data_IF_699048256304
#
_entry.id   IF_699048256304
#
_cell.length_a   1.000
_cell.length_b   1.000
_cell.length_c   1.000
_cell.angle_alpha   90.00
_cell.angle_beta   90.00
_cell.angle_gamma   90.00
#
_symmetry.space_group_name_H-M   'P 1'
#
loop_
_entity.id
_entity.type
_entity.pdbx_description
1 polymer ?
#
# COMPACT_ATOMS: atom_id res chain seq x y z
N UNK A 1 0.87 -29.83 22.79
CA UNK A 1 2.33 -31.09 24.21
C UNK A 1 3.58 -29.93 23.48
N UNK A 2 4.66 -29.78 24.93
CA UNK A 2 5.79 -29.24 24.90
C UNK A 2 6.53 -30.62 23.87
N UNK A 3 7.99 -29.80 23.11
CA UNK A 3 8.98 -30.44 23.50
C UNK A 3 9.88 -29.06 23.24
N UNK A 4 11.29 -29.45 23.97
CA UNK A 4 12.74 -28.50 23.73
C UNK A 4 13.66 -29.10 23.09
N UNK A 5 14.47 -29.08 22.13
CA UNK A 5 15.61 -29.35 22.08
C UNK A 5 17.01 -28.78 23.23
N UNK A 6 17.09 -29.71 24.52
CA UNK A 6 18.52 -29.95 24.44
C UNK A 6 19.20 -28.52 25.21
N UNK A 7 19.17 -28.84 26.91
CA UNK A 7 20.18 -28.51 27.88
C UNK A 7 21.34 -29.10 27.34
N UNK A 8 22.79 -28.54 27.15
CA UNK A 8 24.08 -28.38 27.28
C UNK A 8 24.68 -27.21 28.03
N UNK A 9 25.19 -27.78 28.88
CA UNK A 9 25.70 -26.72 30.05
C UNK A 9 26.58 -26.11 29.67
N UNK A 10 27.04 -24.60 29.86
CA UNK A 10 27.83 -23.66 29.42
C UNK A 10 27.34 -22.33 30.22
N UNK A 11 27.94 -21.76 31.36
CA UNK A 11 27.72 -20.55 31.61
C UNK A 11 27.85 -19.25 30.34
N UNK A 12 26.96 -18.68 30.37
CA UNK A 12 26.88 -16.96 29.95
C UNK A 12 25.72 -16.16 30.20
N UNK A 13 26.51 -15.63 31.08
CA UNK A 13 25.75 -14.55 31.50
C UNK A 13 25.82 -13.42 30.49
N UNK A 14 24.55 -12.85 29.93
CA UNK A 14 24.83 -11.39 29.40
C UNK A 14 24.75 -10.50 30.62
N UNK A 15 26.17 -9.88 30.71
CA UNK A 15 26.68 -8.60 31.56
C UNK A 15 25.20 -7.49 31.26
N UNK A 16 24.70 -6.93 31.69
CA UNK A 16 24.16 -5.23 31.27
C UNK A 16 25.19 -4.53 32.24
N UNK A 17 25.91 -4.37 32.11
CA UNK A 17 27.42 -3.54 32.54
C UNK A 17 26.50 -2.01 32.65
N UNK A 18 26.62 -2.05 33.94
CA UNK A 18 26.44 -0.77 34.26
C UNK A 18 27.21 0.04 34.44
N UNK A 19 26.91 1.65 34.03
CA UNK A 19 27.96 2.53 33.60
C UNK A 19 27.12 3.71 33.19
N UNK A 20 26.28 4.43 33.80
CA UNK A 20 25.78 5.78 33.87
C UNK A 20 24.88 6.73 35.38
N UNK A 21 25.69 6.96 35.89
CA UNK A 21 25.33 7.61 37.03
C UNK A 21 24.90 9.25 36.55
N UNK A 22 23.14 8.98 36.28
CA UNK A 22 22.98 10.37 36.01
C UNK A 22 21.96 10.65 37.03
N UNK A 23 22.04 11.47 37.84
CA UNK A 23 20.95 11.71 38.63
C UNK A 23 19.92 12.34 37.84
N UNK A 24 18.39 11.67 38.41
CA UNK A 24 17.45 12.68 38.02
C UNK A 24 16.06 11.47 38.55
N UNK A 25 15.39 11.90 39.49
CA UNK A 25 13.90 11.62 40.03
C UNK A 25 13.40 10.38 40.02
N UNK A 26 13.55 10.08 41.53
CA UNK A 26 12.85 8.98 42.16
C UNK A 26 11.55 8.53 41.59
N UNK A 27 11.15 8.06 40.60
CA UNK A 27 10.12 7.31 39.91
C UNK A 27 10.31 5.79 39.40
N UNK A 28 11.22 5.76 38.78
CA UNK A 28 11.10 4.67 37.88
C UNK A 28 11.83 3.33 38.74
N UNK A 29 12.50 3.37 39.98
CA UNK A 29 12.87 2.37 40.64
C UNK A 29 11.50 1.52 41.32
N UNK A 30 10.58 2.27 41.87
CA UNK A 30 8.95 1.59 42.10
C UNK A 30 8.71 1.19 41.36
N UNK A 31 8.47 1.05 40.09
CA UNK A 31 7.44 0.87 38.95
C UNK A 31 8.54 -1.02 38.52
N UNK A 32 9.62 -1.04 38.44
CA UNK A 32 10.70 -2.20 38.02
C UNK A 32 10.34 -3.03 39.33
N UNK A 33 9.96 -3.07 40.62
CA UNK A 33 10.10 -3.36 41.57
C UNK A 33 8.78 -4.28 41.78
N UNK A 34 7.49 -3.32 41.69
CA UNK A 34 6.39 -3.82 41.08
C UNK A 34 5.73 -4.88 40.32
N UNK A 35 6.42 -4.73 39.18
CA UNK A 35 6.75 -5.18 38.16
C UNK A 35 7.54 -6.66 38.21
N UNK A 36 8.58 -6.44 38.99
CA UNK A 36 9.02 -7.76 39.06
C UNK A 36 8.46 -8.47 40.72
N UNK A 37 7.70 -8.22 41.17
CA UNK A 37 6.75 -8.73 42.20
C UNK A 37 5.92 -9.21 41.68
N UNK A 38 4.87 -8.78 41.02
CA UNK A 38 3.68 -9.32 40.10
C UNK A 38 4.20 -10.47 39.16
N UNK A 39 5.80 -9.85 38.97
CA UNK A 39 6.49 -11.52 37.64
C UNK A 39 6.44 -12.74 38.73
N UNK A 40 6.81 -12.43 39.91
CA UNK A 40 7.55 -13.55 40.92
C UNK A 40 6.18 -13.87 41.66
N UNK A 41 5.13 -13.80 41.68
CA UNK A 41 3.88 -14.32 41.64
C UNK A 41 3.37 -15.84 40.58
N UNK A 42 3.40 -14.73 39.61
CA UNK A 42 3.33 -16.07 38.64
C UNK A 42 4.65 -17.25 38.54
N UNK A 43 5.30 -16.96 39.03
CA UNK A 43 6.34 -18.10 39.10
C UNK A 43 6.02 -19.39 39.48
N UNK A 44 5.95 -20.42 39.05
CA UNK A 44 5.49 -21.90 39.45
C UNK A 44 6.46 -21.89 41.16
N UNK A 45 5.32 -21.91 42.33
CA UNK A 45 5.82 -22.38 43.08
C UNK A 45 5.03 -23.84 43.45
N UNK A 46 5.98 -24.83 44.06
CA UNK A 46 6.05 -25.93 44.17
C UNK A 46 4.44 -25.95 44.94
N UNK A 47 3.47 -26.99 44.45
CA UNK A 47 1.96 -27.28 45.00
C UNK A 47 0.78 -26.12 44.91
N UNK A 48 0.93 -25.11 44.28
CA UNK A 48 -0.05 -23.98 44.23
C UNK A 48 0.19 -23.45 42.57
N UNK A 49 -1.67 -23.31 42.23
CA UNK A 49 -1.62 -22.89 41.14
C UNK A 49 -1.64 -21.62 41.15
N UNK A 50 -0.94 -20.64 40.28
CA UNK A 50 -0.84 -18.87 41.35
C UNK A 50 -1.73 -18.55 40.42
N UNK A 51 -2.67 -17.42 41.10
CA UNK A 51 -3.58 -16.56 41.04
C UNK A 51 -3.27 -15.58 39.74
N UNK A 52 -3.59 -16.34 38.51
CA UNK A 52 -3.38 -15.69 37.35
C UNK A 52 -3.98 -14.30 36.53
N UNK A 53 -5.43 -14.42 37.08
CA UNK A 53 -6.36 -13.22 37.00
C UNK A 53 -5.96 -11.86 37.73
N UNK A 54 -5.61 -12.59 39.03
CA UNK A 54 -5.47 -10.85 39.64
C UNK A 54 -4.31 -10.21 39.62
N UNK A 55 -3.15 -11.41 38.99
CA UNK A 55 -1.72 -10.89 38.49
C UNK A 55 -1.98 -10.08 36.87
N UNK A 56 -3.15 -10.77 36.38
CA UNK A 56 -3.58 -9.51 35.20
C UNK A 56 -4.13 -8.43 35.35
N UNK A 57 -5.22 -8.29 36.53
CA UNK A 57 -5.15 -6.67 37.22
C UNK A 57 -4.33 -6.41 37.75
N UNK A 58 -3.45 -6.48 37.96
CA UNK A 58 -1.84 -6.36 38.49
C UNK A 58 -1.51 -5.46 37.58
N UNK A 59 -1.14 -5.95 36.51
CA UNK A 59 -0.07 -5.44 35.25
C UNK A 59 -0.75 -4.19 34.46
N UNK A 60 -2.78 -4.30 34.23
CA UNK A 60 -3.39 -3.64 33.62
C UNK A 60 -3.47 -2.57 34.59
N UNK A 61 -3.28 -2.32 36.07
CA UNK A 61 -3.58 -1.27 36.36
C UNK A 61 -2.16 -0.73 36.66
N UNK A 62 -1.11 -0.99 36.76
CA UNK A 62 0.35 -0.56 36.35
C UNK A 62 0.48 -0.20 35.23
N UNK A 63 -0.21 -0.73 33.86
CA UNK A 63 -0.23 -0.38 32.54
C UNK A 63 -0.85 1.48 32.71
N UNK A 64 -1.73 1.32 32.81
CA UNK A 64 -2.62 2.73 32.91
C UNK A 64 -2.16 3.72 33.91
N UNK A 65 -1.01 3.57 34.85
CA UNK A 65 -0.46 4.22 36.07
C UNK A 65 1.00 4.55 35.15
N UNK A 66 1.38 4.18 34.20
CA UNK A 66 2.47 3.94 33.49
C UNK A 66 2.25 4.78 31.85
N UNK A 67 1.02 4.47 31.59
CA UNK A 67 0.17 5.51 30.33
C UNK A 67 -0.02 6.69 30.92
N UNK A 68 -0.20 6.98 32.15
CA UNK A 68 -0.43 8.48 33.01
C UNK A 68 0.68 9.05 33.21
N UNK A 69 1.89 8.66 33.34
CA UNK A 69 3.69 8.75 33.38
C UNK A 69 4.20 9.15 32.11
N UNK A 70 3.35 9.06 30.96
CA UNK A 70 3.80 9.59 29.34
C UNK A 70 5.30 7.83 29.07
N UNK A 71 5.29 7.03 29.94
CA UNK A 71 6.61 6.69 29.61
C UNK A 71 5.79 5.02 29.12
N UNK A 72 5.29 5.27 27.81
CA UNK A 72 4.69 4.44 26.80
C UNK A 72 5.31 2.89 26.57
N UNK A 73 6.72 2.45 26.38
CA UNK A 73 7.33 1.58 26.24
C UNK A 73 7.27 0.26 27.25
N UNK A 74 7.14 1.04 28.17
CA UNK A 74 6.74 -0.10 29.72
C UNK A 74 5.29 0.13 29.97
N UNK A 75 5.06 0.85 29.80
CA UNK A 75 3.11 -0.04 29.65
C UNK A 75 2.78 -0.89 28.54
N UNK A 76 3.51 -1.08 27.48
CA UNK A 76 3.31 -1.85 26.19
C UNK A 76 4.18 -3.24 27.00
N UNK A 77 5.25 -3.25 27.32
CA UNK A 77 5.52 -4.56 28.19
C UNK A 77 4.45 -5.14 29.23
N UNK A 78 3.71 -4.45 29.81
CA UNK A 78 2.47 -4.10 30.94
C UNK A 78 1.62 -5.10 30.39
N UNK A 79 1.38 -4.75 28.87
CA UNK A 79 -0.05 -5.14 28.45
C UNK A 79 0.70 -6.36 27.57
N UNK A 80 1.66 -6.75 27.30
CA UNK A 80 2.35 -8.36 26.86
C UNK A 80 2.31 -9.21 27.92
N UNK A 81 2.40 -8.92 29.08
CA UNK A 81 2.28 -9.95 30.17
C UNK A 81 0.83 -9.73 30.68
N UNK A 82 0.07 -8.76 30.39
CA UNK A 82 -1.60 -9.14 30.56
C UNK A 82 -1.75 -10.56 29.43
N UNK A 83 -1.58 -9.99 28.18
CA UNK A 83 -1.91 -11.05 26.72
C UNK A 83 -1.35 -12.33 27.43
N UNK A 84 0.08 -12.54 28.11
CA UNK A 84 0.85 -13.69 28.39
C UNK A 84 -0.36 -14.63 29.65
N UNK A 85 -1.21 -13.60 30.64
CA UNK A 85 -1.53 -13.97 31.51
C UNK A 85 -2.86 -14.96 30.97
N UNK A 86 -3.95 -13.78 30.02
CA UNK A 86 -4.75 -14.30 29.39
C UNK A 86 -4.64 -15.38 28.77
N UNK A 87 -3.35 -15.73 27.67
CA UNK A 87 -3.27 -16.70 27.29
C UNK A 87 -2.79 -18.50 28.44
N UNK A 88 -2.41 -17.98 28.84
CA UNK A 88 -2.12 -19.30 30.65
C UNK A 88 -3.68 -19.43 31.10
N UNK A 89 -4.94 -18.02 31.05
CA UNK A 89 -6.26 -18.58 31.37
C UNK A 89 -6.78 -19.25 30.43
N UNK A 90 -6.68 -19.45 29.15
CA UNK A 90 -7.24 -19.64 28.00
C UNK A 90 -8.06 -18.68 27.35
N UNK A 91 -8.40 -17.04 27.85
CA UNK A 91 -8.82 -16.19 26.96
C UNK A 91 -8.63 -15.46 26.34
N UNK A 92 -9.03 -16.41 24.88
CA UNK A 92 -8.28 -16.31 23.84
C UNK A 92 -8.59 -14.23 23.22
N UNK A 93 -10.13 -14.00 23.51
CA UNK A 93 -10.37 -12.80 22.71
C UNK A 93 -9.82 -11.54 23.74
N UNK A 94 -9.68 -11.47 25.09
CA UNK A 94 -9.23 -10.70 25.74
C UNK A 94 -7.40 -10.72 25.35
N UNK A 95 -6.43 -11.67 25.13
CA UNK A 95 -5.38 -12.16 24.78
C UNK A 95 -4.97 -11.39 23.54
N UNK A 96 -6.10 -11.09 22.56
CA UNK A 96 -5.66 -10.38 21.20
C UNK A 96 -6.23 -8.90 21.31
N UNK A 97 -7.60 -8.78 22.62
CA UNK A 97 -7.58 -7.23 23.07
C UNK A 97 -5.62 -6.57 23.35
N UNK A 98 -5.42 -7.17 24.67
CA UNK A 98 -4.18 -7.33 25.21
C UNK A 98 -3.29 -7.10 23.73
N UNK A 99 -2.97 -7.40 22.91
CA UNK A 99 -1.76 -7.81 22.16
C UNK A 99 -2.08 -6.58 21.08
N UNK A 100 -3.39 -6.10 20.74
CA UNK A 100 -3.55 -4.95 19.55
C UNK A 100 -3.49 -3.79 20.62
N UNK A 101 -3.40 -3.35 21.99
CA UNK A 101 -3.14 -2.50 22.52
C UNK A 101 -1.74 -2.01 22.66
N UNK A 102 -0.90 -3.54 23.47
CA UNK A 102 0.37 -3.25 22.99
C UNK A 102 0.73 -2.61 21.74
N UNK A 103 0.50 -3.39 21.12
CA UNK A 103 0.96 -3.03 19.37
C UNK A 103 0.88 -1.25 19.06
N UNK A 104 -0.44 -0.54 19.64
CA UNK A 104 -0.91 1.07 19.23
C UNK A 104 0.42 1.87 20.42
N UNK A 105 0.62 1.24 21.50
CA UNK A 105 1.14 1.64 22.63
C UNK A 105 2.81 1.95 21.91
N UNK A 106 3.25 0.78 21.00
CA UNK A 106 4.22 0.79 20.32
C UNK A 106 4.14 2.16 19.25
N UNK A 107 3.50 1.96 18.29
CA UNK A 107 3.20 3.04 17.41
C UNK A 107 2.91 4.45 17.85
N UNK A 108 2.38 4.77 18.70
CA UNK A 108 2.30 5.80 19.59
C UNK A 108 3.79 6.30 19.91
N UNK A 109 4.79 5.33 21.17
CA UNK A 109 5.75 5.98 21.19
C UNK A 109 6.53 5.99 20.40
N UNK A 110 6.93 5.40 18.86
CA UNK A 110 7.43 5.50 17.63
C UNK A 110 7.06 6.89 16.98
N UNK A 111 5.63 7.24 16.88
CA UNK A 111 5.23 8.62 16.26
C UNK A 111 5.84 9.73 17.01
N UNK A 112 5.52 9.91 18.25
CA UNK A 112 6.09 11.03 19.41
C UNK A 112 7.78 10.65 19.29
N UNK A 113 8.52 9.55 19.54
CA UNK A 113 9.94 9.80 18.93
C UNK A 113 10.49 10.25 17.58
N UNK A 114 9.43 10.51 16.10
CA UNK A 114 9.85 10.21 15.10
C UNK A 114 8.99 12.25 15.28
N UNK A 115 8.34 12.57 15.80
CA UNK A 115 8.30 14.07 16.10
C UNK A 115 8.99 14.80 16.72
N UNK A 116 9.79 14.16 17.74
CA UNK A 116 11.00 14.63 18.56
C UNK A 116 12.41 14.86 17.55
N UNK A 117 12.29 14.38 16.82
CA UNK A 117 13.98 13.52 16.52
C UNK A 117 13.96 14.09 15.15
N UNK A 118 12.97 14.14 14.53
CA UNK A 118 12.74 14.56 12.90
C UNK A 118 12.73 13.47 11.87
N UNK A 119 12.38 13.72 10.69
CA UNK A 119 12.47 12.26 9.41
C UNK A 119 14.06 12.37 9.19
N UNK A 120 14.53 11.24 9.27
CA UNK A 120 15.75 10.40 9.22
C UNK A 120 16.85 9.88 10.14
N UNK A 121 16.42 10.09 11.59
CA UNK A 121 17.11 9.44 12.50
C UNK A 121 17.11 7.73 12.80
N UNK A 122 16.49 7.18 11.88
CA UNK A 122 15.53 6.11 12.19
C UNK A 122 16.46 4.80 12.78
N UNK A 123 16.35 4.86 13.95
CA UNK A 123 15.80 3.94 14.71
C UNK A 123 14.78 3.33 15.34
N UNK A 124 13.91 2.60 14.59
CA UNK A 124 12.49 2.41 14.65
C UNK A 124 12.96 0.90 15.44
N UNK A 125 13.25 0.56 16.42
CA UNK A 125 13.69 0.12 17.54
C UNK A 125 12.47 -0.93 17.55
N UNK A 126 11.71 -0.06 17.84
CA UNK A 126 10.04 -0.72 18.72
C UNK A 126 8.97 -1.03 17.58
N UNK A 127 9.07 -0.64 16.07
CA UNK A 127 8.45 -0.75 14.69
C UNK A 127 8.37 -2.43 15.50
N UNK A 128 9.42 -3.28 14.45
CA UNK A 128 9.30 -4.85 14.65
C UNK A 128 8.73 -5.51 15.77
N UNK A 129 8.63 -4.97 17.12
CA UNK A 129 7.68 -5.42 18.38
C UNK A 129 6.35 -5.03 17.95
N UNK A 130 5.66 -3.65 17.09
CA UNK A 130 4.60 -3.83 17.01
C UNK A 130 4.01 -4.84 16.15
N UNK A 131 5.01 -5.04 14.96
CA UNK A 131 4.42 -5.84 13.66
C UNK A 131 4.32 -7.23 14.49
N UNK A 132 5.11 -7.49 15.33
CA UNK A 132 5.08 -9.08 15.78
C UNK A 132 3.68 -9.12 16.62
N UNK A 133 3.47 -7.88 17.26
CA UNK A 133 2.60 -8.01 18.07
C UNK A 133 1.07 -8.22 17.38
N UNK A 134 1.18 -7.20 16.03
CA UNK A 134 -0.03 -6.99 15.16
C UNK A 134 -0.27 -8.69 14.39
N UNK A 135 0.77 -9.44 14.10
CA UNK A 135 0.94 -10.46 13.59
C UNK A 135 0.59 -11.48 14.36
N UNK A 136 0.46 -11.45 15.63
CA UNK A 136 0.22 -12.45 16.04
C UNK A 136 -1.36 -12.15 16.64
N UNK A 137 -1.66 -11.13 16.51
CA UNK A 137 -2.74 -10.50 16.84
C UNK A 137 -3.87 -10.82 16.05
N UNK A 138 -3.12 -10.85 14.95
CA UNK A 138 -4.33 -10.86 13.61
C UNK A 138 -4.30 -12.43 13.79
N UNK A 139 -3.43 -13.24 13.47
CA UNK A 139 -3.79 -14.80 13.57
C UNK A 139 -5.00 -14.97 15.14
N UNK A 140 -4.62 -14.81 16.39
CA UNK A 140 -5.68 -15.35 17.03
C UNK A 140 -7.20 -14.35 17.04
N UNK A 141 -7.13 -13.32 16.17
CA UNK A 141 -8.65 -12.70 15.40
C UNK A 141 -9.25 -13.87 14.81
N UNK A 142 -8.41 -14.30 13.51
CA UNK A 142 -8.56 -15.19 12.31
C UNK A 142 -9.18 -16.88 13.25
N UNK A 143 -8.44 -16.92 14.24
CA UNK A 143 -8.87 -18.58 15.03
C UNK A 143 -10.14 -18.41 15.55
N UNK A 144 -10.50 -16.99 15.91
CA UNK A 144 -11.61 -16.34 16.55
C UNK A 144 -13.05 -16.33 15.49
N UNK A 145 -12.49 -16.36 14.40
CA UNK A 145 -13.69 -15.79 13.29
C UNK A 145 -14.04 -14.43 13.04
N UNK A 146 -13.02 -13.50 13.22
CA UNK A 146 -13.17 -12.48 13.42
C UNK A 146 -12.15 -11.46 13.00
N UNK A 147 -12.39 -11.47 11.27
CA UNK A 147 -11.41 -11.38 10.04
C UNK A 147 -11.40 -9.10 10.39
N UNK A 148 -12.43 -9.15 10.14
CA UNK A 148 -13.07 -7.35 10.59
C UNK A 148 -11.61 -6.53 11.34
N UNK A 149 -11.90 -7.06 12.46
CA UNK A 149 -11.02 -7.03 13.61
C UNK A 149 -9.91 -7.43 13.38
N UNK A 150 -9.45 -8.59 12.30
CA UNK A 150 -7.91 -8.41 12.22
C UNK A 150 -7.70 -6.94 11.11
N UNK A 151 -8.29 -7.19 10.54
CA UNK A 151 -7.78 -6.19 9.27
C UNK A 151 -7.61 -4.67 9.92
N UNK A 152 -8.74 -4.34 11.00
CA UNK A 152 -7.93 -3.26 11.39
C UNK A 152 -6.87 -2.85 12.19
N UNK A 153 -6.33 -3.85 12.34
CA UNK A 153 -4.97 -4.10 12.87
C UNK A 153 -4.20 -3.66 11.96
N UNK A 154 -3.94 -4.64 10.95
CA UNK A 154 -3.01 -4.44 9.63
C UNK A 154 -3.33 -2.76 9.10
N UNK A 155 -4.79 -2.12 9.27
CA UNK A 155 -4.72 -1.08 8.90
C UNK A 155 -4.14 0.39 10.04
N UNK A 156 -4.04 -0.39 10.85
CA UNK A 156 -3.53 0.74 11.93
C UNK A 156 -2.19 0.91 11.86
N UNK A 157 -1.51 -0.22 11.39
CA UNK A 157 -0.51 -0.27 11.40
C UNK A 157 0.04 0.26 10.21
N UNK A 158 -0.30 0.17 8.36
CA UNK A 158 -0.35 0.73 7.64
C UNK A 158 -0.74 2.15 7.39
N UNK A 159 -1.07 2.74 8.64
CA UNK A 159 -1.58 4.44 8.11
C UNK A 159 -0.53 5.17 9.05
N UNK A 160 0.01 3.81 10.35
CA UNK A 160 1.37 4.87 11.18
C UNK A 160 2.59 4.43 10.41
N UNK A 161 2.70 3.80 9.34
CA UNK A 161 3.72 4.04 8.46
C UNK A 161 4.04 4.96 7.46
N UNK A 162 2.84 4.69 6.94
CA UNK A 162 2.72 6.10 5.84
C UNK A 162 2.71 7.30 6.36
N UNK A 163 2.17 7.47 7.62
CA UNK A 163 2.68 8.79 8.04
C UNK A 163 3.71 8.78 9.01
N UNK A 164 4.70 7.78 8.59
CA UNK A 164 6.09 7.62 8.97
C UNK A 164 7.03 8.09 7.93
N UNK A 165 6.21 8.24 6.52
CA UNK A 165 7.11 8.48 5.37
C UNK A 165 7.99 7.66 4.92
N UNK A 166 7.97 6.03 5.44
CA UNK A 166 8.37 4.60 5.13
C UNK A 166 6.87 4.05 3.80
N UNK A 167 6.67 4.33 2.97
CA UNK A 167 5.47 3.74 2.36
C UNK A 167 5.35 2.22 1.55
N UNK A 168 6.92 2.50 1.46
CA UNK A 168 7.46 0.81 0.89
C UNK A 168 7.20 -0.31 1.99
N UNK A 169 7.25 0.24 3.01
CA UNK A 169 7.21 -1.02 4.22
C UNK A 169 5.50 -0.86 4.94
N UNK A 170 4.66 0.14 4.50
CA UNK A 170 3.13 -0.12 4.56
C UNK A 170 2.84 -0.51 3.51
N UNK A 171 3.05 -0.93 2.38
CA UNK A 171 2.48 -2.13 1.25
C UNK A 171 2.19 -3.42 1.49
N UNK A 172 3.03 -4.06 1.95
CA UNK A 172 2.21 -5.42 2.58
C UNK A 172 1.76 -5.68 3.56
N UNK A 173 1.86 -4.66 4.33
CA UNK A 173 1.11 -4.55 5.33
C UNK A 173 -1.06 -3.71 5.25
N UNK A 174 -1.29 -2.84 4.12
CA UNK A 174 -1.97 -2.94 3.78
C UNK A 174 -2.61 -3.92 2.63
N UNK A 175 -1.98 -4.35 2.26
CA UNK A 175 -2.33 -5.54 1.10
C UNK A 175 -2.45 -6.36 1.67
N UNK A 176 -2.14 -7.01 2.88
CA UNK A 176 -2.75 -7.85 3.93
C UNK A 176 -4.41 -7.53 4.69
N UNK A 177 -4.14 -6.06 4.79
CA UNK A 177 -5.23 -5.78 5.20
C UNK A 177 -6.54 -5.47 4.44
N UNK A 178 -6.34 -5.56 2.94
CA UNK A 178 -7.34 -5.73 2.19
C UNK A 178 -8.14 -7.27 1.65
N UNK A 179 -7.17 -8.03 1.84
CA UNK A 179 -7.17 -9.53 1.47
C UNK A 179 -8.03 -9.89 2.84
N UNK A 180 -8.13 -9.59 3.94
CA UNK A 180 -8.83 -9.73 5.09
C UNK A 180 -10.16 -9.14 5.11
N UNK A 181 -10.30 -8.06 4.77
CA UNK A 181 -11.52 -7.12 4.50
C UNK A 181 -12.51 -7.89 3.13
N UNK A 182 -11.75 -8.42 2.18
CA UNK A 182 -12.40 -9.20 0.98
C UNK A 182 -12.83 -10.31 1.99
N UNK A 183 -12.46 -11.26 2.71
CA UNK A 183 -13.05 -12.47 3.32
C UNK A 183 -13.95 -11.86 4.19
N UNK A 184 -13.91 -10.79 4.88
CA UNK A 184 -14.82 -10.19 6.01
C UNK A 184 -16.27 -9.57 5.21
N UNK A 185 -16.08 -9.62 3.59
CA UNK A 185 -17.28 -8.86 3.02
C UNK A 185 -17.34 -7.86 2.73
N UNK A 186 -16.79 -6.37 3.46
CA UNK A 186 -16.58 -5.28 3.49
C UNK A 186 -15.84 -4.74 2.27
N UNK A 187 -16.44 -5.04 1.24
CA UNK A 187 -15.82 -4.65 -0.44
C UNK A 187 -15.52 -3.45 -0.17
N UNK A 188 -15.98 -2.34 0.24
CA UNK A 188 -16.17 -0.81 -0.08
C UNK A 188 -14.72 -0.43 1.04
N UNK A 189 -14.30 -0.92 2.01
CA UNK A 189 -13.17 -0.94 2.79
C UNK A 189 -11.92 -1.61 2.13
N UNK A 190 -12.08 -2.34 1.45
CA UNK A 190 -11.03 -3.31 0.72
C UNK A 190 -10.12 -2.13 -0.47
N UNK A 191 -11.45 -1.54 -1.19
CA UNK A 191 -10.94 -0.97 -2.30
C UNK A 191 -11.00 0.25 -2.20
N UNK A 192 -10.53 1.09 -0.75
CA UNK A 192 -10.15 2.13 -0.29
C UNK A 192 -8.62 1.01 0.36
N UNK A 193 -8.79 0.65 0.89
CA UNK A 193 -7.13 0.18 1.18
C UNK A 193 -6.23 -0.28 -0.05
N UNK A 194 -6.91 -0.46 -1.09
CA UNK A 194 -5.90 -0.65 -2.57
C UNK A 194 -5.69 0.43 -2.65
N UNK A 195 -6.67 1.82 -3.05
CA UNK A 195 -6.25 2.87 -3.10
C UNK A 195 -5.13 3.22 -2.45
N UNK A 196 -5.26 2.95 -1.47
CA UNK A 196 -4.64 3.51 -0.24
C UNK A 196 -3.18 2.73 -0.61
N UNK A 197 -3.15 1.58 -1.07
CA UNK A 197 -1.72 0.60 -1.39
C UNK A 197 -1.17 1.51 -2.83
N UNK A 198 -2.00 2.09 -3.60
CA UNK A 198 -1.92 2.47 -4.76
C UNK A 198 -0.93 3.57 -4.28
N UNK A 199 -1.25 4.93 -3.84
CA UNK A 199 -0.64 6.05 -3.47
C UNK A 199 0.62 5.59 -3.35
N UNK A 200 0.37 4.22 -1.99
CA UNK A 200 2.03 3.69 -1.29
C UNK A 200 3.18 3.78 -2.83
N UNK A 201 2.41 2.96 -3.41
CA UNK A 201 3.60 2.40 -4.30
C UNK A 201 4.08 3.45 -5.62
N UNK A 202 2.91 4.54 -5.73
CA UNK A 202 2.96 6.00 -6.72
C UNK A 202 4.56 6.74 -5.90
N UNK A 203 4.31 6.52 -4.56
CA UNK A 203 5.75 7.52 -4.02
C UNK A 203 6.67 6.21 -4.08
N UNK A 204 6.36 5.47 -4.14
CA UNK A 204 8.01 4.11 -3.87
C UNK A 204 8.48 4.15 -5.33
N UNK A 205 7.96 4.80 -6.44
CA UNK A 205 8.35 4.79 -7.95
C UNK A 205 8.18 3.48 -8.30
N UNK A 206 7.02 2.51 -7.99
CA UNK A 206 6.54 1.40 -8.32
C UNK A 206 5.50 1.32 -8.99
N UNK A 207 5.57 1.69 -10.51
CA UNK A 207 4.24 2.09 -11.50
C UNK A 207 3.84 0.92 -11.54
N UNK A 208 4.14 -0.03 -11.83
CA UNK A 208 3.92 -1.65 -12.44
C UNK A 208 3.14 -2.22 -11.34
N UNK A 209 3.62 -2.63 -10.13
CA UNK A 209 2.64 -2.67 -9.26
C UNK A 209 1.79 -1.63 -9.02
N UNK A 210 1.63 -0.85 -8.58
CA UNK A 210 0.31 0.40 -8.89
C UNK A 210 -0.67 0.07 -9.75
N UNK A 211 -0.13 -0.23 -11.18
CA UNK A 211 -1.59 -0.74 -12.26
C UNK A 211 -1.96 -2.18 -11.46
N UNK A 212 -1.33 -2.92 -11.05
CA UNK A 212 -1.57 -4.53 -10.34
C UNK A 212 -2.55 -4.09 -9.45
N UNK A 213 -2.37 -3.29 -8.46
CA UNK A 213 -3.37 -3.13 -7.48
C UNK A 213 -4.64 -2.41 -7.97
N UNK A 214 -4.36 -1.67 -9.00
CA UNK A 214 -5.43 -0.50 -9.52
C UNK A 214 -6.35 -1.83 -10.67
N UNK A 215 -5.83 -2.45 -11.03
CA UNK A 215 -6.79 -3.63 -11.60
C UNK A 215 -7.35 -4.57 -10.73
N UNK A 216 -6.99 -4.94 -9.51
CA UNK A 216 -7.64 -5.65 -8.68
C UNK A 216 -8.35 -4.83 -7.94
N UNK A 217 -8.44 -3.36 -7.99
CA UNK A 217 -9.89 -3.02 -7.16
C UNK A 217 -10.79 -2.96 -8.35
N UNK A 218 -10.55 -2.73 -9.62
CA UNK A 218 -11.53 -2.38 -10.51
C UNK A 218 -12.13 -3.97 -10.81
N UNK A 219 -11.53 -5.34 -10.78
CA UNK A 219 -12.70 -6.53 -10.72
C UNK A 219 -13.09 -6.49 -9.54
N UNK A 220 -12.23 -6.37 -7.95
CA UNK A 220 -13.08 -6.18 -6.80
C UNK A 220 -14.58 -5.61 -6.93
N UNK A 221 -14.43 -4.32 -7.62
CA UNK A 221 -15.20 -3.23 -7.49
C UNK A 221 -16.58 -4.12 -8.56
N UNK A 222 -15.94 -4.70 -10.26
CA UNK A 222 -17.32 -5.21 -10.68
C UNK A 222 -17.70 -6.39 -9.85
N UNK A 223 -16.92 -7.67 -9.56
CA UNK A 223 -17.42 -8.82 -8.96
C UNK A 223 -18.62 -7.99 -7.66
N UNK A 224 -18.69 -6.90 -6.96
CA UNK A 224 -19.69 -6.19 -5.68
C UNK A 224 -20.44 -5.74 -6.22
N UNK A 225 -21.01 -5.31 -7.76
CA UNK A 225 -21.84 -4.82 -8.62
C UNK A 225 -22.53 -5.67 -9.65
N UNK A 226 -22.22 -7.49 -9.50
CA UNK A 226 -23.22 -8.14 -9.65
C UNK A 226 -24.26 -8.38 -9.06
N UNK A 227 -25.44 -9.08 -9.84
CA UNK A 227 -26.72 -9.01 -8.98
C UNK A 227 -26.99 -10.24 -8.40
N UNK A 228 -26.22 -10.82 -7.12
CA UNK A 228 -26.15 -11.58 -6.18
C UNK A 228 -25.43 -11.22 -5.08
N UNK A 229 -26.19 -10.46 -4.10
CA UNK A 229 -25.98 -10.80 -2.81
C UNK A 229 -27.23 -10.21 -2.24
N UNK A 230 -28.66 -11.08 -2.62
CA UNK A 230 -29.74 -11.29 -1.67
C UNK A 230 -31.14 -12.12 -1.94
N UNK A 231 -30.96 -13.34 -1.17
CA UNK A 231 -31.92 -13.76 -1.06
C UNK A 231 -32.09 -14.79 -2.20
N UNK A 232 -32.07 -16.23 -1.55
CA UNK A 232 -32.72 -17.60 -2.12
C UNK A 232 -33.88 -17.79 -2.85
N UNK A 233 -33.68 -18.19 -3.84
CA UNK A 233 -34.89 -19.20 -4.57
C UNK A 233 -35.67 -18.89 -5.68
N UNK A 234 -35.46 -19.77 -7.01
CA UNK A 234 -36.44 -19.86 -7.86
C UNK A 234 -36.64 -19.09 -8.61
N UNK A 235 -35.95 -18.76 -9.66
CA UNK A 235 -36.82 -19.18 -10.86
C UNK A 235 -35.61 -19.09 -12.22
N UNK A 236 -35.48 -20.16 -13.02
CA UNK A 236 -34.67 -19.91 -14.38
C UNK A 236 -35.66 -19.71 -15.26
N UNK A 237 -35.33 -18.49 -15.91
CA UNK A 237 -35.64 -18.23 -17.42
C UNK A 237 -35.78 -16.82 -17.91
N UNK A 238 -34.51 -16.64 -18.77
CA UNK A 238 -34.63 -15.89 -19.95
C UNK A 238 -33.36 -15.96 -20.62
N UNK A 239 -32.50 -16.01 -21.39
CA UNK A 239 -31.14 -16.27 -21.73
C UNK A 239 -31.71 -14.67 -22.86
N UNK A 240 -30.66 -14.02 -23.43
CA UNK A 240 -30.63 -13.12 -24.78
C UNK A 240 -31.13 -11.97 -24.93
N UNK A 241 -30.30 -10.92 -25.46
CA UNK A 241 -30.64 -9.69 -25.94
C UNK A 241 -31.52 -8.91 -24.81
N UNK A 242 -30.65 -7.73 -24.33
CA UNK A 242 -31.14 -6.24 -24.13
C UNK A 242 -30.59 -5.35 -23.80
N UNK A 243 -29.98 -4.01 -23.65
CA UNK A 243 -28.89 -3.30 -22.88
C UNK A 243 -30.11 -3.29 -21.33
N UNK A 244 -29.48 -3.73 -20.06
CA UNK A 244 -30.06 -3.70 -19.28
C UNK A 244 -29.15 -2.72 -18.39
N UNK A 245 -29.90 -1.46 -17.95
CA UNK A 245 -29.39 -0.66 -17.35
C UNK A 245 -28.81 -1.13 -16.11
N UNK A 246 -27.52 -1.49 -15.80
CA UNK A 246 -26.90 -1.82 -14.88
C UNK A 246 -26.96 -0.65 -13.76
N UNK A 247 -27.86 -1.39 -12.72
CA UNK A 247 -28.25 0.02 -11.52
C UNK A 247 -27.00 0.04 -11.44
N UNK A 248 -27.14 1.89 -11.50
CA UNK A 248 -26.30 2.90 -10.55
C UNK A 248 -24.82 2.16 -9.59
N UNK A 249 -23.90 1.68 -9.52
CA UNK A 249 -23.03 1.39 -8.47
C UNK A 249 -23.15 2.57 -7.27
N UNK A 250 -23.26 1.69 -6.01
CA UNK A 250 -23.65 2.94 -5.16
C UNK A 250 -22.62 4.54 -4.92
N UNK A 251 -22.90 4.97 -4.85
CA UNK A 251 -21.94 6.60 -5.32
C UNK A 251 -20.69 6.30 -4.65
N UNK A 252 -20.33 5.87 -3.42
CA UNK A 252 -19.06 5.40 -3.18
C UNK A 252 -18.17 4.72 -4.13
N UNK A 253 -18.85 3.33 -4.05
CA UNK A 253 -17.78 3.07 -5.39
C UNK A 253 -17.60 3.23 -6.38
N UNK A 254 -18.56 4.43 -7.25
CA UNK A 254 -18.15 4.93 -7.91
C UNK A 254 -17.48 6.27 -8.31
N UNK A 255 -17.20 6.56 -6.80
CA UNK A 255 -15.96 7.57 -6.97
C UNK A 255 -14.82 6.83 -7.10
N UNK A 256 -14.69 5.91 -6.54
CA UNK A 256 -13.19 4.37 -6.21
C UNK A 256 -13.18 4.52 -7.91
N UNK A 257 -13.97 3.46 -8.10
CA UNK A 257 -14.23 3.07 -9.79
C UNK A 257 -13.31 4.06 -10.61
N UNK A 258 -13.78 5.86 -10.37
CA UNK A 258 -13.53 6.74 -11.18
C UNK A 258 -12.00 7.25 -10.81
N UNK A 259 -11.35 6.96 -9.74
CA UNK A 259 -10.15 7.56 -9.12
C UNK A 259 -9.11 6.55 -10.16
N UNK A 260 -9.81 5.08 -9.83
CA UNK A 260 -8.78 3.70 -10.27
C UNK A 260 -8.58 3.96 -11.83
N UNK A 261 -10.05 4.42 -12.67
CA UNK A 261 -9.74 4.51 -14.03
C UNK A 261 -8.85 5.77 -14.66
N UNK A 262 -9.06 6.42 -13.95
CA UNK A 262 -8.30 7.97 -14.17
C UNK A 262 -6.62 7.45 -14.08
N UNK A 263 -6.10 6.74 -13.01
CA UNK A 263 -5.28 6.65 -12.55
C UNK A 263 -4.39 5.46 -13.26
N UNK A 264 -5.23 4.84 -13.33
CA UNK A 264 -4.44 3.84 -14.71
C UNK A 264 -4.29 4.21 -15.74
N UNK A 265 -5.19 5.63 -16.27
CA UNK A 265 -4.85 5.59 -18.25
C UNK A 265 -3.73 6.13 -17.95
N UNK A 266 -3.42 6.88 -16.96
CA UNK A 266 -2.42 8.04 -16.92
C UNK A 266 -1.41 6.90 -16.56
N UNK A 267 -1.26 5.41 -15.58
CA UNK A 267 -0.04 5.16 -15.63
C UNK A 267 0.34 4.02 -16.95
N UNK A 268 -0.50 4.37 -17.88
CA UNK A 268 -0.79 3.39 -18.83
C UNK A 268 -0.10 4.07 -20.25
N UNK A 269 -0.37 5.63 -19.68
CA UNK A 269 0.20 6.48 -20.74
C UNK A 269 1.95 6.75 -20.47
N UNK A 270 2.17 6.48 -18.96
CA UNK A 270 3.45 6.54 -18.47
C UNK A 270 4.02 5.22 -18.53
N UNK A 271 3.40 4.16 -18.71
CA UNK A 271 4.57 2.81 -18.82
C UNK A 271 4.61 2.68 -20.37
N UNK A 272 3.60 2.61 -21.01
CA UNK A 272 3.78 2.37 -22.66
C UNK A 272 3.95 0.83 -22.72
N UNK A 273 3.79 -0.32 -21.69
CA UNK A 273 4.00 -1.80 -21.92
C UNK A 273 4.23 -2.12 -22.99
N UNK A 274 4.74 -3.33 -23.61
CA UNK A 274 5.07 -3.75 -24.76
C UNK A 274 3.84 -4.53 -24.89
N UNK A 275 3.28 -5.08 -25.83
CA UNK A 275 2.20 -6.55 -26.05
C UNK A 275 2.14 -7.18 -25.31
N UNK A 276 3.37 -8.14 -25.30
CA UNK A 276 3.24 -8.86 -24.53
C UNK A 276 3.24 -9.13 -23.27
N UNK A 277 3.27 -7.91 -22.48
CA UNK A 277 2.63 -7.80 -21.06
C UNK A 277 1.61 -7.27 -20.60
N UNK A 278 0.62 -6.86 -21.73
CA UNK A 278 -0.78 -6.21 -21.44
C UNK A 278 -1.65 -7.13 -21.43
N UNK A 279 -2.22 -7.05 -20.18
CA UNK A 279 -3.31 -7.70 -19.30
C UNK A 279 -4.51 -7.35 -20.12
N UNK A 280 -5.46 -8.07 -20.36
CA UNK A 280 -6.97 -7.50 -21.17
C UNK A 280 -7.42 -6.96 -20.59
N UNK A 281 -7.68 -6.09 -19.47
CA UNK A 281 -8.23 -5.22 -19.17
C UNK A 281 -7.46 -3.71 -19.20
N UNK A 282 -6.23 -3.80 -19.76
CA UNK A 282 -5.31 -2.77 -20.17
C UNK A 282 -6.10 -2.16 -21.13
N UNK A 283 -5.89 -3.71 -21.96
CA UNK A 283 -6.22 -3.59 -23.10
C UNK A 283 -7.43 -2.76 -23.57
N UNK A 284 -8.45 -3.20 -23.13
CA UNK A 284 -9.86 -2.78 -23.24
C UNK A 284 -10.07 -1.18 -22.70
N UNK A 285 -9.04 -0.76 -21.81
CA UNK A 285 -9.43 0.72 -21.35
C UNK A 285 -8.84 1.65 -22.12
N UNK A 286 -7.81 0.54 -22.93
CA UNK A 286 -6.99 1.92 -24.03
C UNK A 286 -7.53 2.04 -25.48
N UNK A 287 -8.45 1.07 -25.48
CA UNK A 287 -9.11 0.79 -26.61
C UNK A 287 -10.60 1.98 -26.27
N UNK A 288 -11.21 1.75 -24.86
CA UNK A 288 -12.39 2.99 -24.84
C UNK A 288 -11.77 4.49 -24.51
N UNK A 289 -10.54 4.60 -24.46
CA UNK A 289 -9.61 6.11 -25.20
C UNK A 289 -9.36 6.51 -26.52
N UNK A 290 -9.09 5.38 -27.46
CA UNK A 290 -8.78 5.50 -28.70
C UNK A 290 -9.17 6.20 -29.34
N UNK A 291 -8.76 6.70 -31.02
CA UNK A 291 -8.41 7.20 -31.83
C UNK A 291 -10.43 6.51 -32.70
N UNK A 292 -10.18 5.05 -32.27
CA UNK A 292 -11.40 4.20 -32.83
C UNK A 292 -12.55 4.66 -31.98
N UNK A 293 -12.35 4.86 -31.02
CA UNK A 293 -13.91 4.81 -29.95
C UNK A 293 -14.45 6.15 -29.61
N UNK A 294 -14.52 7.22 -30.42
CA UNK A 294 -15.22 8.34 -30.34
C UNK A 294 -16.39 8.40 -30.19
N UNK A 295 -16.97 7.12 -30.23
CA UNK A 295 -18.48 6.66 -29.78
C UNK A 295 -18.80 6.08 -28.52
N UNK A 296 -17.57 5.87 -27.92
CA UNK A 296 -17.59 5.34 -26.76
C UNK A 296 -18.81 5.94 -25.77
N UNK A 297 -19.70 5.59 -24.93
CA UNK A 297 -19.98 6.36 -23.86
C UNK A 297 -19.36 6.20 -22.57
N UNK A 298 -19.15 7.48 -22.07
CA UNK A 298 -18.42 7.92 -20.71
C UNK A 298 -18.66 7.29 -19.81
N UNK A 299 -19.64 6.28 -19.72
CA UNK A 299 -20.25 5.19 -18.56
C UNK A 299 -20.61 6.07 -17.52
N UNK A 300 -19.78 6.12 -16.26
CA UNK A 300 -19.44 6.82 -15.16
C UNK A 300 -18.60 7.92 -15.13
N UNK A 301 -17.43 8.09 -16.06
CA UNK A 301 -16.75 8.88 -16.30
C UNK A 301 -17.38 10.20 -16.72
N UNK A 302 -17.01 11.86 -16.04
CA UNK A 302 -17.69 12.77 -16.34
C UNK A 302 -17.20 13.48 -17.75
N UNK A 303 -18.24 13.58 -18.20
CA UNK A 303 -18.28 13.98 -19.54
C UNK A 303 -17.02 14.48 -20.48
N UNK A 304 -17.29 15.64 -19.57
CA UNK A 304 -15.70 16.75 -19.82
C UNK A 304 -14.40 16.03 -19.68
N UNK A 305 -14.29 15.06 -18.16
CA UNK A 305 -13.17 14.41 -18.05
C UNK A 305 -12.60 13.50 -19.14
N UNK A 306 -13.86 12.92 -19.50
CA UNK A 306 -14.08 11.93 -20.53
C UNK A 306 -13.14 12.36 -21.81
N UNK A 307 -13.48 13.28 -22.25
CA UNK A 307 -13.40 13.96 -23.69
C UNK A 307 -11.56 14.61 -23.82
N UNK A 308 -10.99 14.60 -22.10
CA UNK A 308 -9.98 15.27 -22.04
C UNK A 308 -9.08 14.65 -21.83
N UNK A 309 -9.60 13.35 -21.25
CA UNK A 309 -8.69 12.02 -21.05
C UNK A 309 -8.51 11.20 -22.65
N UNK A 310 -9.50 11.42 -23.40
CA UNK A 310 -9.54 10.68 -24.82
C UNK A 310 -8.37 11.59 -25.44
N UNK A 311 -8.82 13.23 -25.79
CA UNK A 311 -7.20 14.08 -25.96
C UNK A 311 -6.04 14.11 -25.82
N UNK A 312 -5.82 13.89 -24.00
CA UNK A 312 -4.75 13.69 -23.80
C UNK A 312 -3.67 12.04 -24.35
N UNK A 313 -4.90 11.27 -24.64
CA UNK A 313 -3.86 9.95 -24.70
C UNK A 313 -3.87 10.16 -26.50
N UNK A 314 -4.76 10.93 -27.67
CA UNK A 314 -4.30 10.92 -28.41
C UNK A 314 -3.07 11.99 -28.65
N UNK A 315 -2.86 12.77 -28.12
CA UNK A 315 -1.51 14.05 -27.86
C UNK A 315 0.05 12.80 -27.73
N UNK A 316 -0.22 11.79 -26.63
CA UNK A 316 1.00 11.35 -26.07
C UNK A 316 0.65 9.85 -27.66
N UNK A 317 -0.04 9.49 -28.46
CA UNK A 317 0.44 8.59 -29.55
C UNK A 317 0.80 9.23 -31.25
N UNK A 318 0.53 10.77 -30.80
CA UNK A 318 1.10 11.58 -31.93
C UNK A 318 2.25 12.27 -31.62
N UNK A 319 2.89 12.00 -30.33
CA UNK A 319 3.81 12.69 -29.96
C UNK A 319 3.41 14.40 -29.42
N UNK A 320 2.72 14.95 -29.99
CA UNK A 320 2.52 16.47 -29.93
C UNK A 320 2.26 16.75 -28.03
N UNK A 321 3.96 17.73 -28.56
CA UNK A 321 3.95 18.15 -27.13
C UNK A 321 3.21 19.55 -26.25
N UNK A 322 3.28 20.37 -27.49
CA UNK A 322 1.92 21.66 -27.38
C UNK A 322 0.75 21.28 -26.47
N UNK A 323 -0.05 20.58 -27.44
CA UNK A 323 -0.89 20.14 -27.13
C UNK A 323 -1.21 19.44 -25.73
N UNK A 324 -0.18 18.05 -25.22
CA UNK A 324 -0.15 18.13 -23.81
C UNK A 324 -0.04 19.02 -22.81
N UNK A 325 0.82 20.19 -22.89
CA UNK A 325 0.69 21.07 -21.92
C UNK A 325 -0.13 21.97 -22.26
N UNK A 326 -0.95 22.11 -22.77
CA UNK A 326 -2.36 22.92 -22.94
C UNK A 326 -3.47 21.93 -21.99
N UNK A 327 -3.56 20.79 -22.30
CA UNK A 327 -4.54 20.02 -21.84
C UNK A 327 -3.84 19.60 -20.31
N UNK A 328 -2.30 19.54 -19.90
CA UNK A 328 -2.21 19.55 -18.66
C UNK A 328 -2.70 20.63 -18.08
N UNK A 329 -3.07 21.90 -18.25
CA UNK A 329 -3.70 23.18 -17.67
C UNK A 329 -5.10 22.62 -16.99
N UNK A 330 -6.11 22.41 -18.42
CA UNK A 330 -7.68 22.50 -18.47
C UNK A 330 -7.72 20.71 -17.83
N UNK A 331 -7.02 19.76 -17.34
CA UNK A 331 -6.69 18.90 -16.37
C UNK A 331 -6.98 18.91 -15.26
N UNK A 332 -5.93 19.64 -14.80
CA UNK A 332 -5.57 20.59 -13.63
C UNK A 332 -6.67 20.44 -12.33
N UNK A 333 -7.49 21.34 -12.58
CA UNK A 333 -8.36 21.03 -11.49
C UNK A 333 -9.62 20.21 -11.62
N UNK A 334 -9.27 19.06 -12.55
CA UNK A 334 -10.60 18.20 -12.52
C UNK A 334 -9.56 16.86 -12.26
N UNK A 335 -8.51 17.17 -11.83
CA UNK A 335 -7.56 15.73 -11.24
C UNK A 335 -6.92 15.91 -9.73
N UNK A 336 -7.44 14.75 -9.16
CA UNK A 336 -6.62 14.77 -7.75
C UNK A 336 -4.92 14.94 -7.59
N UNK A 337 -4.69 15.55 -6.18
CA UNK A 337 -3.05 16.05 -6.70
C UNK A 337 -2.19 15.11 -7.07
N UNK A 338 -2.36 13.62 -6.66
CA UNK A 338 -1.71 12.12 -7.30
C UNK A 338 -1.83 11.80 -8.74
N UNK A 339 -3.18 11.99 -8.88
CA UNK A 339 -3.36 12.29 -10.52
C UNK A 339 -2.03 13.18 -11.56
N UNK A 340 -2.62 14.53 -10.80
CA UNK A 340 -1.82 15.22 -11.39
C UNK A 340 -0.08 15.34 -11.17
N UNK A 341 0.67 14.52 -10.27
CA UNK A 341 1.68 13.99 -10.51
C UNK A 341 1.85 13.23 -11.71
N UNK A 342 1.06 12.20 -11.37
CA UNK A 342 1.41 11.35 -12.84
C UNK A 342 1.34 11.61 -14.11
N UNK A 343 0.12 12.90 -14.67
CA UNK A 343 0.17 13.30 -15.48
C UNK A 343 1.58 14.10 -15.86
N UNK A 344 1.73 15.02 -14.66
CA UNK A 344 3.49 15.69 -14.63
C UNK A 344 4.39 14.75 -15.08
N UNK A 345 4.55 13.29 -14.73
CA UNK A 345 5.63 12.48 -15.15
C UNK A 345 5.52 12.30 -16.53
N UNK A 346 4.01 12.03 -16.92
CA UNK A 346 4.28 11.44 -18.29
C UNK A 346 4.56 12.65 -19.05
N UNK A 347 4.45 14.09 -18.86
CA UNK A 347 4.86 15.46 -19.94
C UNK A 347 6.01 15.23 -19.68
N UNK A 348 6.36 14.71 -18.58
CA UNK A 348 8.70 15.02 -18.79
C UNK A 348 8.85 14.36 -19.22
N UNK A 349 8.18 12.74 -19.14
CA UNK A 349 8.86 11.22 -20.13
C UNK A 349 8.61 11.52 -21.65
N UNK A 350 7.72 12.47 -22.06
CA UNK A 350 7.91 13.02 -23.28
C UNK A 350 8.80 14.46 -23.83
N UNK A 351 9.09 14.85 -22.84
CA UNK A 351 10.13 15.92 -23.05
C UNK A 351 11.48 15.03 -23.11
N UNK A 352 11.37 14.02 -22.35
CA UNK A 352 12.91 13.70 -22.02
C UNK A 352 12.66 11.72 -22.06
N UNK A 353 12.64 11.31 -22.58
CA UNK A 353 12.65 9.93 -22.97
C UNK A 353 13.85 9.15 -22.10
N UNK A 354 13.76 8.70 -21.06
CA UNK A 354 14.68 8.01 -20.36
C UNK A 354 15.61 6.86 -20.45
N UNK A 355 15.16 6.56 -22.13
CA UNK A 355 15.46 4.95 -22.40
C UNK A 355 16.02 5.09 -24.06
N UNK A 356 17.44 6.15 -23.82
CA UNK A 356 18.55 6.04 -24.62
C UNK A 356 19.66 5.18 -23.70
N UNK A 357 19.55 3.84 -23.95
CA UNK A 357 20.11 3.32 -22.69
C UNK A 357 21.69 3.54 -22.62
N UNK A 358 21.79 3.45 -21.56
CA UNK A 358 23.31 3.25 -20.95
C UNK A 358 23.33 1.64 -20.47
N UNK A 359 24.02 1.15 -21.32
CA UNK A 359 24.46 -0.51 -20.81
C UNK A 359 25.59 0.14 -19.64
N UNK A 360 25.85 0.01 -19.19
CA UNK A 360 27.01 0.12 -18.03
C UNK A 360 28.10 -0.53 -18.62
N UNK A 361 28.97 -0.97 -18.59
CA UNK A 361 30.17 -1.88 -18.69
C UNK A 361 29.64 -2.53 -17.44
N UNK A 362 30.28 -3.71 -17.76
CA UNK A 362 30.59 -4.62 -16.62
C UNK A 362 31.90 -4.38 -15.76
N UNK A 363 31.53 -4.26 -14.48
CA UNK A 363 33.07 -4.31 -13.69
C UNK A 363 32.59 -3.77 -12.78
N UNK A 364 32.72 -4.52 -11.27
CA UNK A 364 33.28 -4.23 -9.90
C UNK A 364 32.41 -3.76 -8.88
N UNK A 365 31.55 -4.72 -8.24
CA UNK A 365 31.08 -4.19 -6.62
C UNK A 365 32.06 -4.47 -5.87
N UNK A 366 31.88 -3.66 -4.46
CA UNK A 366 30.96 -2.92 -4.00
C UNK A 366 31.77 -1.64 -3.17
N UNK A 367 30.83 -0.66 -3.04
CA UNK A 367 31.00 0.33 -2.06
C UNK A 367 30.42 1.55 -1.85
N UNK A 368 29.50 0.93 -1.09
CA UNK A 368 28.10 2.36 -0.34
C UNK A 368 29.51 3.29 0.56
N UNK A 369 28.85 4.59 -0.05
CA UNK A 369 29.09 6.06 0.85
C UNK A 369 28.20 6.78 0.40
N UNK A 370 27.62 7.48 1.44
CA UNK A 370 27.21 8.96 1.77
C UNK A 370 27.46 9.97 1.40
N UNK A 371 26.81 11.07 0.51
CA UNK A 371 26.64 12.20 0.78
C UNK A 371 26.08 12.85 -0.54
N UNK A 372 24.78 13.45 -0.67
CA UNK A 372 25.10 14.96 0.31
C UNK A 372 25.65 16.01 -0.88
N UNK A 373 24.80 16.47 -1.54
CA UNK A 373 25.14 17.95 -1.92
C UNK A 373 24.63 18.27 -2.91
N UNK A 374 23.59 18.73 -3.11
CA UNK A 374 23.00 20.14 -3.88
C UNK A 374 23.64 20.86 -4.51
N UNK A 375 24.39 21.22 -5.48
CA UNK A 375 24.96 22.16 -6.10
C UNK A 375 24.03 23.03 -7.33
N UNK A 376 23.47 24.04 -7.05
CA UNK A 376 22.95 24.96 -8.08
C UNK A 376 24.18 25.33 -8.79
N UNK A 377 24.27 25.55 -9.90
CA UNK A 377 24.69 26.20 -11.37
C UNK A 377 23.91 26.83 -12.77
N UNK A 378 22.85 27.90 -12.03
CA UNK A 378 22.80 28.66 -13.03
C UNK A 378 23.70 29.46 -13.95
N UNK A 379 23.99 29.43 -14.90
CA UNK A 379 25.10 30.16 -15.45
C UNK A 379 25.01 30.14 -17.24
N UNK A 380 23.59 30.86 -17.70
CA UNK A 380 23.62 31.80 -19.32
C UNK A 380 24.68 31.51 -20.32
N UNK A 381 24.60 30.96 -21.53
CA UNK A 381 24.96 30.97 -22.55
C UNK A 381 24.55 31.45 -23.48
N UNK A 382 23.99 31.93 -24.48
CA UNK A 382 23.86 32.61 -25.38
C UNK A 382 23.10 31.73 -26.51
N UNK A 383 22.22 32.57 -27.44
CA UNK A 383 21.14 32.04 -28.69
C UNK A 383 22.80 32.25 -29.28
N UNK A 384 22.87 31.61 -30.68
CA UNK A 384 23.45 31.55 -32.17
C UNK A 384 22.66 30.72 -33.04
N UNK A 385 22.00 30.78 -34.02
CA UNK A 385 21.10 30.02 -35.15
C UNK A 385 22.27 29.49 -35.73
N UNK A 386 22.17 28.12 -36.45
CA UNK A 386 21.81 28.37 -37.66
C UNK A 386 21.91 26.40 -37.85
N UNK A 387 21.06 26.07 -38.53
CA UNK A 387 20.77 24.88 -39.62
C UNK A 387 20.49 23.63 -39.44
N UNK A 388 19.55 23.02 -39.25
CA UNK A 388 19.54 21.90 -39.77
C UNK A 388 20.20 20.63 -40.53
N UNK A 389 20.83 19.78 -39.73
CA UNK A 389 21.08 18.39 -40.17
C UNK A 389 19.42 18.03 -39.98
N UNK A 390 18.33 17.52 -41.21
CA UNK A 390 17.76 16.77 -41.49
C UNK A 390 18.25 15.81 -42.24
N UNK A 391 18.32 14.58 -41.02
CA UNK A 391 19.08 13.29 -41.63
C UNK A 391 19.26 12.07 -40.99
N UNK A 392 19.00 11.20 -40.43
CA UNK A 392 19.94 9.87 -39.14
C UNK A 392 18.99 9.94 -38.14
N UNK A 393 17.71 9.88 -37.99
CA UNK A 393 16.72 9.00 -37.16
C UNK A 393 15.40 8.43 -37.60
N UNK A 394 14.87 8.04 -39.03
CA UNK A 394 13.85 8.08 -39.55
C UNK A 394 13.76 6.28 -39.67
N UNK A 395 15.27 5.56 -39.42
CA UNK A 395 15.10 4.52 -39.71
C UNK A 395 14.81 3.00 -38.31
N UNK A 396 14.53 4.08 -36.64
CA UNK A 396 14.37 2.79 -35.60
C UNK A 396 13.23 2.65 -35.51
N UNK A 397 12.35 3.99 -35.23
CA UNK A 397 11.28 3.78 -34.80
C UNK A 397 10.21 3.77 -35.57
N UNK A 398 10.50 3.66 -37.19
CA UNK A 398 9.13 2.55 -37.93
C UNK A 398 8.71 1.35 -37.71
N UNK A 399 10.15 0.82 -36.89
CA UNK A 399 9.02 -0.72 -36.69
C UNK A 399 8.72 -0.69 -35.60
N UNK A 400 8.84 -0.14 -34.30
CA UNK A 400 8.27 0.04 -33.01
C UNK A 400 6.60 0.63 -33.25
N UNK A 401 6.23 1.54 -34.53
CA UNK A 401 5.10 2.28 -34.85
C UNK A 401 4.17 1.42 -35.23
N UNK A 402 4.93 0.23 -36.40
CA UNK A 402 4.38 -0.52 -37.30
C UNK A 402 3.83 -1.64 -36.41
N UNK A 403 4.70 -2.15 -35.11
CA UNK A 403 4.36 -3.49 -33.80
C UNK A 403 3.33 -2.86 -33.15
N UNK A 404 3.21 -1.33 -32.37
CA UNK A 404 1.79 -0.48 -32.37
C UNK A 404 0.73 -0.90 -32.93
N UNK A 405 1.07 -0.22 -34.04
CA UNK A 405 -0.29 -0.23 -35.33
C UNK A 405 -0.69 -1.78 -35.61
N UNK A 406 0.24 -2.74 -35.71
CA UNK A 406 0.02 -3.65 -35.52
C UNK A 406 0.18 -4.79 -34.33
N UNK A 407 -0.28 -4.22 -33.46
CA UNK A 407 -1.26 -4.25 -32.13
C UNK A 407 -2.69 -3.85 -32.21
N UNK A 408 -2.78 -3.09 -32.55
CA UNK A 408 -4.31 -2.47 -32.25
C UNK A 408 -5.42 -3.24 -33.46
N UNK A 409 -4.44 -3.70 -34.91
CA UNK A 409 -4.98 -4.24 -35.76
C UNK A 409 -5.14 -5.65 -35.67
N UNK A 410 -4.28 -6.22 -35.37
CA UNK A 410 -4.03 -8.18 -35.12
C UNK A 410 -4.97 -8.37 -33.72
N UNK A 411 -5.39 -7.57 -32.77
CA UNK A 411 -6.23 -7.62 -31.21
C UNK A 411 -7.61 -7.44 -31.74
N UNK A 412 -8.01 -5.81 -32.57
CA UNK A 412 -9.57 -6.25 -33.51
C UNK A 412 -9.60 -7.27 -34.04
N UNK A 413 -8.42 -7.77 -35.30
CA UNK A 413 -8.83 -8.63 -36.29
C UNK A 413 -9.05 -10.43 -35.53
N UNK A 414 -8.62 -10.71 -34.18
CA UNK A 414 -8.83 -11.79 -33.41
C UNK A 414 -9.73 -11.72 -32.46
N UNK A 415 -10.30 -10.83 -31.99
CA UNK A 415 -11.30 -10.23 -31.48
C UNK A 415 -13.37 -10.85 -32.54
N UNK A 416 -12.68 -10.85 -33.56
CA UNK A 416 -13.69 -10.56 -34.73
C UNK A 416 -14.02 -11.87 -35.39
N UNK A 417 -12.53 -13.09 -34.87
CA UNK A 417 -12.46 -14.71 -35.31
C UNK A 417 -13.37 -15.27 -34.16
N UNK A 418 -13.18 -14.63 -33.06
CA UNK A 418 -13.56 -15.14 -31.37
C UNK A 418 -15.02 -16.15 -31.36
N UNK A 419 -16.07 -14.63 -32.04
CA UNK A 419 -17.65 -14.33 -31.77
C UNK A 419 -18.32 -14.82 -33.32
N UNK A 420 -16.97 -15.60 -34.55
CA UNK A 420 -17.72 -16.09 -35.37
C UNK A 420 -17.86 -18.32 -35.40
N UNK A 421 -17.66 -18.58 -33.76
CA UNK A 421 -17.95 -19.83 -33.89
C UNK A 421 -18.68 -20.46 -32.48
N UNK A 422 -19.85 -20.11 -32.55
CA UNK A 422 -20.64 -20.85 -32.09
C UNK A 422 -21.62 -21.10 -32.90
#
# INVERSE_FOLDING_TARGET
MLSVPGTGGGGLSPGFSGGESGSGSGGGGDFLTRYRLVSAKLRRRFLRKPNVSEAAEQFAALARELRAQESLPYAAWCQLAVARCAQSLGHAPGEAAALGEAARLWLKHERELRLRQGPGLGLSEHLPAAQSCVAFGSRLRLDLGQPALAAGLWLELGNELRSGGEPGQAVPALLRAADLLAVAQLPLEALRCLRDVASCLLLCRDHDGALAVLTQAQLMAQAGTGPSAGGSTSSAAAAASSSVPVSPPPGAFLDELLHCEVARVLLLLLLQPPPSKLMPEHAKTLEKYSWEALDASPGYVPSELFLLLQSAVMACQEKDLEALKVLQKELWPLLTPEQNHLLHLVVQEMISPSGSGMKAPAGTSPECQVSGRYRRRCSSAKLSSVQFCRGVSRGFWSSKIRSMKMWLSNFSSRILLSDCRR
#
